data_IF_201452913989
#
_entry.id   IF_201452913989
#
_cell.length_a   1.000
_cell.length_b   1.000
_cell.length_c   1.000
_cell.angle_alpha   90.00
_cell.angle_beta   90.00
_cell.angle_gamma   90.00
#
_symmetry.space_group_name_H-M   'P 1'
#
loop_
_entity.id
_entity.type
_entity.pdbx_description
1 polymer ?
#
# COMPACT_ATOMS: atom_id res chain seq x y z
N UNK A 1 -7.34 -23.02 0.11
CA UNK A 1 -7.39 -21.88 -0.54
C UNK A 1 -6.15 -21.42 -1.22
N UNK A 2 -6.13 -21.79 -2.91
CA UNK A 2 -4.72 -21.14 -3.57
C UNK A 2 -5.07 -19.83 -4.24
N UNK A 3 -4.23 -19.25 -3.84
CA UNK A 3 -4.46 -17.19 -4.32
C UNK A 3 -4.07 -17.78 -5.31
N UNK A 4 -5.08 -17.32 -6.64
CA UNK A 4 -5.35 -16.90 -8.13
C UNK A 4 -4.13 -15.81 -8.71
N UNK A 5 -3.58 -17.01 -9.56
CA UNK A 5 -2.35 -15.77 -10.69
C UNK A 5 -3.14 -14.08 -11.14
N UNK A 6 -4.37 -14.04 -11.08
CA UNK A 6 -4.51 -12.53 -10.60
C UNK A 6 -4.45 -11.89 -9.66
N UNK A 7 -4.96 -12.31 -8.90
CA UNK A 7 -4.81 -11.87 -7.20
C UNK A 7 -3.21 -11.78 -6.96
N UNK A 8 -2.20 -12.88 -7.35
CA UNK A 8 -0.93 -12.58 -6.99
C UNK A 8 -0.59 -11.20 -7.90
N UNK A 9 -0.64 -10.87 -9.34
CA UNK A 9 -0.28 -10.00 -10.02
C UNK A 9 -0.66 -8.59 -9.12
N UNK A 10 -2.20 -8.71 -9.01
CA UNK A 10 -2.47 -6.96 -8.18
C UNK A 10 -1.46 -7.35 -6.66
N UNK A 11 -1.94 -8.42 -5.93
CA UNK A 11 -0.85 -8.16 -5.02
C UNK A 11 0.77 -7.69 -4.84
N UNK A 12 1.48 -8.27 -6.18
CA UNK A 12 2.45 -7.65 -6.51
C UNK A 12 2.75 -6.07 -6.81
N UNK A 13 2.03 -6.15 -7.58
CA UNK A 13 1.64 -4.82 -7.81
C UNK A 13 1.26 -3.40 -6.71
N UNK A 14 0.50 -3.72 -6.00
CA UNK A 14 0.48 -3.21 -4.63
C UNK A 14 1.36 -3.01 -4.27
N UNK A 15 2.37 -4.11 -3.72
CA UNK A 15 3.50 -4.04 -3.10
C UNK A 15 4.23 -3.08 -3.36
N UNK A 16 4.82 -3.29 -4.93
CA UNK A 16 5.64 -2.23 -5.17
C UNK A 16 5.02 -0.97 -5.50
N UNK A 17 4.14 -0.58 -5.36
CA UNK A 17 3.24 0.59 -5.58
C UNK A 17 3.43 1.78 -4.25
N UNK A 18 3.59 0.43 -2.81
CA UNK A 18 3.55 1.02 -1.47
C UNK A 18 5.24 1.21 -1.42
N UNK A 19 5.77 0.90 -2.34
CA UNK A 19 7.58 0.77 -1.78
C UNK A 19 7.74 2.32 -2.47
N UNK A 20 7.28 2.41 -3.59
CA UNK A 20 7.02 3.91 -3.95
C UNK A 20 6.25 4.99 -3.32
N UNK A 21 5.50 4.76 -2.70
CA UNK A 21 5.04 5.77 -1.50
C UNK A 21 5.79 5.77 -0.28
N UNK A 22 6.06 4.70 -0.06
CA UNK A 22 7.50 4.74 1.30
C UNK A 22 8.74 5.81 0.88
N UNK A 23 9.08 5.68 -0.14
CA UNK A 23 10.02 6.37 -1.11
C UNK A 23 9.76 8.27 -1.09
N UNK A 24 8.16 8.62 -1.22
CA UNK A 24 7.73 9.53 -0.96
C UNK A 24 7.71 10.06 -0.21
N UNK A 25 7.36 9.11 1.21
CA UNK A 25 6.86 9.69 2.35
C UNK A 25 8.41 9.96 3.41
N UNK A 26 8.76 8.93 3.24
CA UNK A 26 10.25 8.65 4.07
C UNK A 26 11.75 9.49 3.80
N UNK A 27 12.01 9.23 2.39
CA UNK A 27 13.09 9.28 1.45
C UNK A 27 12.69 10.71 1.19
N UNK A 28 12.15 10.95 0.19
CA UNK A 28 11.77 12.05 -0.90
C UNK A 28 11.15 13.33 -0.24
N UNK A 29 10.46 13.13 0.94
CA UNK A 29 9.07 13.42 1.37
C UNK A 29 9.70 15.36 1.96
N UNK A 30 11.05 15.88 2.28
CA UNK A 30 11.85 17.27 1.94
C UNK A 30 11.52 17.99 0.38
N UNK A 31 10.86 17.53 -0.21
CA UNK A 31 11.09 18.10 -1.75
C UNK A 31 9.57 18.17 -1.95
N UNK A 32 9.52 19.74 -2.07
CA UNK A 32 8.34 20.42 -2.72
C UNK A 32 7.59 20.10 -3.06
N UNK A 33 8.01 19.17 -4.43
CA UNK A 33 6.86 18.89 -5.43
C UNK A 33 6.20 17.35 -4.98
N UNK A 34 7.08 16.73 -3.70
CA UNK A 34 6.55 15.44 -3.10
C UNK A 34 6.02 15.81 -1.99
N UNK A 35 5.79 16.81 -0.76
CA UNK A 35 5.29 17.15 0.10
C UNK A 35 3.83 17.68 -0.42
N UNK A 36 3.96 18.63 -1.43
CA UNK A 36 2.61 19.10 -2.04
C UNK A 36 1.86 18.15 -2.64
N UNK A 37 2.29 17.26 -3.01
CA UNK A 37 0.95 15.80 -2.89
C UNK A 37 0.17 15.17 -2.01
N UNK A 38 1.22 15.61 -0.74
CA UNK A 38 0.42 15.83 0.58
C UNK A 38 -0.42 16.67 0.81
N UNK A 39 -0.45 17.24 0.13
CA UNK A 39 -1.32 19.14 0.35
C UNK A 39 -0.45 19.53 1.61
N UNK A 40 0.89 19.79 1.95
CA UNK A 40 1.99 19.92 3.08
C UNK A 40 2.40 21.26 2.68
N UNK A 41 2.45 22.48 3.29
CA UNK A 41 2.55 23.50 3.07
C UNK A 41 4.08 23.59 3.72
N UNK A 42 5.17 24.32 3.16
CA UNK A 42 6.68 24.40 3.49
C UNK A 42 7.00 24.71 5.27
N UNK A 43 5.80 25.29 5.26
CA UNK A 43 6.36 26.29 6.94
C UNK A 43 5.35 24.76 7.76
N UNK A 44 4.82 23.88 7.53
CA UNK A 44 4.15 22.96 8.29
C UNK A 44 5.45 21.93 7.81
N UNK A 45 6.59 22.06 7.05
CA UNK A 45 7.01 20.78 7.15
C UNK A 45 7.60 20.07 8.03
N UNK A 46 7.96 20.75 9.23
CA UNK A 46 9.04 20.42 10.31
C UNK A 46 8.00 19.69 11.25
N UNK A 47 7.04 19.93 11.62
CA UNK A 47 5.97 19.41 12.59
C UNK A 47 5.42 18.03 11.78
N UNK A 48 4.93 17.69 10.67
CA UNK A 48 4.49 16.62 9.82
C UNK A 48 6.15 15.68 9.24
N UNK A 49 7.05 16.04 9.04
CA UNK A 49 8.09 15.04 8.64
C UNK A 49 8.05 13.81 9.19
N UNK A 50 8.56 13.97 10.56
CA UNK A 50 8.81 12.82 11.53
C UNK A 50 7.17 11.97 11.34
N UNK A 51 6.34 12.36 11.33
CA UNK A 51 5.13 11.29 11.31
C UNK A 51 4.79 10.68 9.87
N UNK A 52 5.09 11.44 8.53
CA UNK A 52 5.28 11.46 6.81
C UNK A 52 6.50 9.88 7.43
N UNK A 53 7.72 10.55 7.78
CA UNK A 53 8.84 9.54 7.68
C UNK A 53 7.85 8.26 8.24
N UNK A 54 7.63 7.94 9.00
CA UNK A 54 7.16 6.61 9.99
C UNK A 54 6.11 6.28 9.16
N UNK A 55 5.16 6.94 8.78
CA UNK A 55 4.24 6.30 7.75
C UNK A 55 4.19 5.52 6.69
N UNK A 56 5.37 6.21 6.07
CA UNK A 56 6.44 5.49 5.07
C UNK A 56 6.68 4.45 4.95
N UNK A 57 7.55 4.19 6.59
CA UNK A 57 7.36 2.85 6.56
C UNK A 57 6.66 1.51 7.44
N UNK A 58 5.46 2.01 7.64
CA UNK A 58 4.24 1.34 7.60
C UNK A 58 3.63 0.84 6.36
N UNK A 59 3.66 1.77 5.33
CA UNK A 59 3.49 1.38 4.07
C UNK A 59 4.22 0.52 3.44
N UNK A 60 5.91 0.86 3.61
CA UNK A 60 7.11 -0.31 3.78
C UNK A 60 7.05 -1.93 3.39
N UNK A 61 6.30 -1.75 5.32
CA UNK A 61 6.18 -3.38 5.54
C UNK A 61 5.00 -3.92 5.31
N UNK A 62 4.05 -3.57 4.87
CA UNK A 62 2.77 -4.01 4.31
C UNK A 62 3.26 -3.93 2.66
N UNK A 63 4.52 -3.27 2.00
CA UNK A 63 4.45 -3.82 0.70
C UNK A 63 5.50 -4.44 0.77
N UNK A 64 6.58 -4.93 1.48
CA UNK A 64 7.17 -6.18 1.78
C UNK A 64 6.70 -7.55 2.08
N UNK A 65 5.21 -7.18 3.04
CA UNK A 65 4.25 -8.59 3.27
C UNK A 65 3.11 -8.79 2.00
N UNK A 66 3.16 -7.81 1.06
CA UNK A 66 2.60 -8.26 0.09
C UNK A 66 3.42 -9.10 -1.00
N UNK A 67 4.43 -8.61 -1.28
CA UNK A 67 5.42 -9.49 -2.17
C UNK A 67 6.22 -10.46 -1.77
N UNK A 68 6.75 -10.65 -0.21
CA UNK A 68 7.12 -11.83 0.37
C UNK A 68 5.94 -12.68 0.74
N UNK A 69 4.95 -12.55 1.07
CA UNK A 69 3.31 -13.76 0.60
C UNK A 69 3.02 -14.14 -0.94
N UNK A 70 3.63 -13.11 -1.70
CA UNK A 70 3.49 -14.07 -2.79
C UNK A 70 4.81 -14.80 -3.20
N UNK A 71 6.11 -14.25 -2.79
CA UNK A 71 6.81 -15.49 -3.12
C UNK A 71 7.01 -16.56 -2.17
N UNK A 72 6.20 -16.60 -1.15
CA UNK A 72 5.80 -17.90 0.12
C UNK A 72 4.75 -18.48 -0.38
N UNK A 73 3.75 -18.13 -1.38
CA UNK A 73 2.93 -19.19 -2.64
C UNK A 73 3.86 -19.83 -3.11
N UNK A 74 5.12 -19.41 -3.85
CA UNK A 74 5.99 -20.39 -4.98
C UNK A 74 7.26 -20.93 -4.07
N UNK A 75 7.12 -20.95 -2.61
CA UNK A 75 8.64 -21.37 -2.09
C UNK A 75 7.70 -22.17 -1.32
N UNK A 76 7.18 -22.96 -1.11
CA UNK A 76 6.22 -24.29 0.00
C UNK A 76 5.30 -23.80 0.80
N UNK A 77 4.71 -22.48 0.94
CA UNK A 77 4.28 -21.90 2.07
C UNK A 77 2.84 -21.25 1.38
N UNK A 78 1.67 -22.28 0.53
CA UNK A 78 0.99 -21.44 -0.17
C UNK A 78 -0.15 -20.70 0.47
N UNK A 79 -0.60 -21.44 1.57
CA UNK A 79 -1.91 -20.89 2.51
C UNK A 79 -0.95 -19.69 3.68
N UNK A 80 -0.04 -19.68 3.88
CA UNK A 80 0.50 -18.58 4.64
C UNK A 80 0.59 -17.55 3.78
N UNK A 81 1.55 -17.69 2.80
CA UNK A 81 1.89 -17.14 1.63
C UNK A 81 0.45 -15.81 1.40
N UNK A 82 -0.44 -16.34 1.21
CA UNK A 82 -1.63 -16.26 0.69
C UNK A 82 -2.17 -15.63 1.73
N UNK A 83 -2.03 -15.74 2.56
CA UNK A 83 -2.84 -14.83 4.37
C UNK A 83 -1.93 -13.81 4.18
N UNK A 84 -0.74 -13.84 4.15
CA UNK A 84 0.02 -12.45 4.63
C UNK A 84 0.15 -11.47 3.47
N UNK A 85 -0.13 -11.93 2.28
CA UNK A 85 -0.55 -10.79 1.22
C UNK A 85 -1.57 -10.61 1.18
N UNK A 86 -2.80 -10.77 1.56
CA UNK A 86 -4.19 -10.64 1.25
C UNK A 86 -4.08 -9.79 2.49
N UNK A 87 -3.70 -10.26 3.72
CA UNK A 87 -3.59 -9.28 4.78
C UNK A 87 -3.38 -8.26 4.41
N UNK A 88 -1.82 -8.31 4.14
CA UNK A 88 -1.15 -7.11 3.39
C UNK A 88 -2.00 -5.83 2.96
N UNK A 89 -2.74 -6.44 1.59
CA UNK A 89 -3.42 -5.61 0.95
C UNK A 89 -4.58 -5.44 1.31
N UNK A 90 -5.39 -5.90 2.43
CA UNK A 90 -6.96 -5.67 3.64
C UNK A 90 -6.15 -4.20 4.26
N UNK A 91 -5.13 -4.25 4.28
CA UNK A 91 -4.50 -3.25 5.24
C UNK A 91 -4.38 -1.84 4.37
N UNK A 92 -3.77 -2.40 3.50
CA UNK A 92 -3.38 -0.97 2.49
C UNK A 92 -5.21 -0.69 1.78
N UNK A 93 -6.09 -1.15 1.55
CA UNK A 93 -7.45 -0.74 1.40
C UNK A 93 -7.84 -0.10 1.68
N UNK A 94 -7.60 -0.75 3.65
CA UNK A 94 -8.43 -0.03 5.15
C UNK A 94 -7.73 0.98 4.97
N UNK A 95 -6.54 1.48 4.74
CA UNK A 95 -5.66 2.73 4.31
C UNK A 95 -6.46 3.87 3.83
N UNK A 96 -7.01 3.25 2.59
CA UNK A 96 -7.43 4.14 1.24
C UNK A 96 -8.75 4.31 1.41
N UNK A 97 -9.64 3.74 2.51
CA UNK A 97 -10.68 3.94 2.91
C UNK A 97 -10.46 5.02 3.89
N UNK A 98 -10.26 4.83 4.84
CA UNK A 98 -9.96 6.02 5.99
C UNK A 98 -9.39 7.04 5.10
N UNK A 99 -8.80 7.34 4.47
CA UNK A 99 -8.31 8.57 3.27
C UNK A 99 -8.95 9.06 2.82
N UNK A 100 -9.68 8.32 2.25
CA UNK A 100 -11.20 8.96 1.48
C UNK A 100 -12.32 9.12 2.09
N UNK A 101 -12.15 8.71 3.08
CA UNK A 101 -13.40 9.67 4.24
C UNK A 101 -13.12 10.81 4.92
N UNK A 102 -11.05 10.29 5.34
CA UNK A 102 -11.10 11.61 5.86
C UNK A 102 -10.75 12.40 5.23
N UNK A 103 -10.57 12.61 4.10
CA UNK A 103 -10.09 14.23 2.93
C UNK A 103 -10.22 13.76 1.68
N UNK A 104 -11.41 14.67 1.53
CA UNK A 104 -12.02 14.51 0.21
C UNK A 104 -11.28 14.85 -1.23
N UNK A 105 -10.10 15.83 -1.22
CA UNK A 105 -9.11 16.45 -1.82
C UNK A 105 -7.91 15.36 -2.05
N UNK A 106 -8.08 14.44 -0.86
CA UNK A 106 -7.57 13.43 -1.26
C UNK A 106 -7.85 11.63 -2.14
N UNK A 107 -9.02 12.05 -2.49
CA UNK A 107 -9.66 11.10 -3.49
C UNK A 107 -8.73 10.61 -4.11
N UNK A 108 -8.38 11.16 -5.21
CA UNK A 108 -7.39 10.83 -6.11
C UNK A 108 -6.18 9.46 -5.69
N UNK A 109 -5.62 10.35 -4.45
CA UNK A 109 -5.03 9.35 -3.98
C UNK A 109 -4.98 8.30 -3.20
N UNK A 110 -6.28 8.51 -2.68
CA UNK A 110 -6.99 7.28 -2.13
C UNK A 110 -6.93 6.05 -3.09
N UNK A 111 -7.94 6.44 -3.93
CA UNK A 111 -8.30 5.55 -5.12
C UNK A 111 -6.54 5.09 -5.83
N UNK A 112 -5.79 5.85 -6.14
CA UNK A 112 -4.55 5.26 -6.52
C UNK A 112 -3.47 3.83 -5.95
N UNK A 113 -4.15 4.35 -4.14
CA UNK A 113 -3.39 3.09 -3.21
C UNK A 113 -4.01 2.44 -2.90
N UNK A 114 -5.34 2.39 -3.31
CA UNK A 114 -6.35 1.69 -3.03
C UNK A 114 -6.96 0.50 -4.00
N UNK A 115 -6.64 0.62 -5.50
CA UNK A 115 -7.48 0.18 -6.62
C UNK A 115 -6.59 -1.29 -6.91
N UNK A 116 -4.88 -1.37 -6.46
CA UNK A 116 -4.21 -2.78 -6.79
C UNK A 116 -4.51 -3.17 -6.03
N UNK A 117 -4.30 -3.02 -4.84
CA UNK A 117 -4.76 -4.29 -3.04
C UNK A 117 -6.72 -4.57 -3.41
N UNK A 118 -7.18 -3.71 -3.65
CA UNK A 118 -9.01 -4.25 -4.25
C UNK A 118 -9.04 -4.91 -5.02
N UNK A 119 -8.30 -5.43 -5.89
CA UNK A 119 -8.14 -5.97 -7.37
C UNK A 119 -7.74 -7.47 -6.77
N UNK A 120 -6.52 -6.96 -6.14
CA UNK A 120 -6.21 -8.25 -5.39
C UNK A 120 -7.33 -9.52 -4.52
N UNK A 121 -7.71 -8.32 -3.84
CA UNK A 121 -8.83 -9.15 -2.32
C UNK A 121 -10.14 -9.67 -3.62
N UNK A 122 -10.43 -8.58 -4.29
CA UNK A 122 -11.72 -9.32 -5.35
C UNK A 122 -11.58 -10.25 -6.18
N UNK A 123 -10.44 -10.28 -7.37
CA UNK A 123 -9.69 -11.75 -7.45
C UNK A 123 -9.73 -13.16 -6.62
N UNK A 124 -9.56 -12.70 -5.20
CA UNK A 124 -8.97 -13.84 -4.36
C UNK A 124 -10.05 -14.36 -4.28
N UNK A 125 -10.94 -13.40 -4.10
CA UNK A 125 -12.64 -13.84 -3.30
C UNK A 125 -13.71 -14.53 -4.54
N UNK A 126 -12.93 -13.94 -6.06
CA UNK A 126 -14.06 -14.30 -7.37
C UNK A 126 -13.60 -15.97 -7.39
N UNK A 127 -12.20 -16.47 -7.43
CA UNK A 127 -11.87 -17.90 -7.43
C UNK A 127 -11.75 -18.41 -6.37
N UNK A 128 -12.15 -18.26 -5.13
CA UNK A 128 -12.45 -19.52 -3.79
C UNK A 128 -13.10 -19.77 -4.04
#
# INVERSE_FOLDING_TARGET
MSMNVVAQVFAVLAGLLHVLIFTMESVLFRRPQVHGRFRVKPQDLAAVHPWAFNQGFYNLFLGLGALGGVVAVHTGHPVVGAAVALFSCACMLGAAVVLAATDRRMARAALIQGLTPLAALVAALLAG
#
